data_IF_229958038389
#
_entry.id   IF_229958038389
#
_cell.length_a   1.000
_cell.length_b   1.000
_cell.length_c   1.000
_cell.angle_alpha   90.00
_cell.angle_beta   90.00
_cell.angle_gamma   90.00
#
_symmetry.space_group_name_H-M   'P 1'
#
loop_
_entity.id
_entity.type
_entity.pdbx_description
1 polymer ?
#
# COMPACT_ATOMS: atom_id res chain seq x y z
N UNK A 1 -7.14 14.36 1.77
CA UNK A 1 -6.46 14.62 0.59
C UNK A 1 -5.01 13.32 0.54
N UNK A 2 -4.91 13.24 -0.37
CA UNK A 2 -3.97 12.75 -0.69
C UNK A 2 -2.58 13.04 -0.91
N UNK A 3 -1.64 13.14 -0.29
CA UNK A 3 0.01 14.12 -0.07
C UNK A 3 0.30 14.15 -1.45
N UNK A 4 -0.13 15.06 -2.85
CA UNK A 4 0.64 15.28 -3.74
C UNK A 4 1.78 14.92 -4.19
N UNK A 5 2.70 15.44 -3.04
CA UNK A 5 4.34 15.62 -2.97
C UNK A 5 5.11 13.90 -3.14
N UNK A 6 3.86 12.84 -2.33
CA UNK A 6 4.47 11.64 -2.19
C UNK A 6 4.72 11.05 -3.53
N UNK A 7 3.61 11.53 -4.15
CA UNK A 7 3.27 11.08 -5.70
C UNK A 7 4.13 11.57 -6.51
N UNK A 8 4.44 12.43 -6.69
CA UNK A 8 5.34 13.41 -7.44
C UNK A 8 6.37 12.55 -7.25
N UNK A 9 6.83 12.83 -6.25
CA UNK A 9 8.32 11.86 -5.56
C UNK A 9 8.56 10.07 -6.47
N UNK A 10 7.29 9.47 -5.86
CA UNK A 10 7.31 7.97 -6.59
C UNK A 10 7.16 8.22 -8.34
N UNK A 11 6.65 8.98 -8.90
CA UNK A 11 6.51 9.21 -10.61
C UNK A 11 7.37 9.63 -10.50
N UNK A 12 8.07 10.89 -10.02
CA UNK A 12 10.09 11.09 -10.58
C UNK A 12 10.46 9.96 -10.53
N UNK A 13 10.77 8.39 -9.07
CA UNK A 13 11.23 7.87 -9.41
C UNK A 13 11.13 6.48 -10.05
N UNK A 14 10.12 6.25 -10.82
CA UNK A 14 9.85 5.43 -11.66
C UNK A 14 10.05 5.81 -12.99
N UNK A 15 10.79 6.77 -13.64
CA UNK A 15 11.93 6.95 -14.13
C UNK A 15 10.65 6.82 -15.75
N UNK A 16 9.84 7.20 -15.55
CA UNK A 16 9.03 7.36 -17.07
C UNK A 16 8.44 5.64 -17.69
N UNK A 17 8.94 5.04 -16.76
CA UNK A 17 8.65 3.44 -16.56
C UNK A 17 6.88 3.80 -16.37
N UNK A 18 6.16 2.29 -15.93
CA UNK A 18 4.96 1.78 -15.67
C UNK A 18 4.62 1.91 -13.86
N UNK A 19 3.42 2.70 -13.76
CA UNK A 19 3.04 3.13 -12.34
C UNK A 19 1.77 1.88 -12.20
N UNK A 20 2.03 0.82 -11.12
CA UNK A 20 1.13 0.11 -10.56
C UNK A 20 0.32 0.25 -9.32
N UNK A 21 -1.25 0.37 -9.40
CA UNK A 21 -1.91 0.43 -7.76
C UNK A 21 -2.60 -1.09 -7.63
N UNK A 22 -2.12 -1.61 -6.83
CA UNK A 22 -2.32 -2.49 -6.56
C UNK A 22 -4.05 -2.71 -5.46
N UNK A 23 -4.88 -3.00 -5.25
CA UNK A 23 -5.68 -3.20 -4.42
C UNK A 23 -6.73 -4.43 -4.63
N UNK A 24 -7.47 -4.41 -3.56
CA UNK A 24 -8.73 -5.91 -3.55
C UNK A 24 -10.07 -5.33 -3.89
N UNK A 25 -10.54 -4.04 -3.42
CA UNK A 25 -11.65 -3.25 -3.74
C UNK A 25 -11.43 -2.41 -4.32
N UNK A 26 -12.81 -1.32 -5.11
CA UNK A 26 -12.46 -0.13 -5.50
C UNK A 26 -12.82 -0.23 -6.96
N UNK A 27 -11.71 0.71 -7.33
CA UNK A 27 -11.62 1.20 -8.87
C UNK A 27 -10.46 1.37 -8.90
N UNK A 28 -10.82 2.17 -10.18
CA UNK A 28 -9.66 2.54 -11.06
C UNK A 28 -9.11 3.97 -10.92
N UNK A 29 -9.88 5.00 -9.85
CA UNK A 29 -9.64 6.49 -9.70
C UNK A 29 -8.48 7.24 -9.55
N UNK A 30 -7.26 6.23 -9.20
CA UNK A 30 -6.58 6.82 -9.36
C UNK A 30 -5.78 6.95 -10.62
N UNK A 31 -6.07 6.35 -11.49
CA UNK A 31 -4.93 6.18 -12.64
C UNK A 31 -4.64 7.85 -13.16
N UNK A 32 -5.87 8.39 -13.61
CA UNK A 32 -6.11 9.49 -14.14
C UNK A 32 -5.23 10.64 -13.94
N UNK A 33 -5.70 10.78 -11.94
CA UNK A 33 -5.52 11.64 -11.32
C UNK A 33 -3.53 11.49 -11.15
N UNK A 34 -2.71 10.33 -11.15
CA UNK A 34 -1.52 9.79 -11.39
C UNK A 34 -1.05 10.08 -12.12
N UNK A 35 -1.72 9.99 -13.36
CA UNK A 35 -0.88 10.49 -14.58
C UNK A 35 -0.96 12.00 -15.12
N UNK A 36 -1.90 12.45 -14.50
CA UNK A 36 -2.13 13.80 -14.22
C UNK A 36 -0.64 14.27 -13.47
N UNK A 37 -0.43 14.37 -12.61
CA UNK A 37 0.42 14.38 -11.83
C UNK A 37 2.07 14.28 -12.44
N UNK A 38 2.11 12.59 -13.25
CA UNK A 38 3.39 12.81 -14.22
C UNK A 38 3.78 13.88 -15.16
N UNK A 39 2.53 14.61 -16.28
CA UNK A 39 2.72 15.53 -17.21
C UNK A 39 3.33 16.76 -16.45
N UNK A 40 2.17 16.91 -15.00
CA UNK A 40 2.40 18.61 -14.79
C UNK A 40 3.56 18.65 -14.25
N UNK A 41 4.68 17.16 -13.47
CA UNK A 41 6.22 17.31 -12.74
C UNK A 41 7.01 17.01 -14.15
N UNK A 42 6.14 16.89 -15.35
CA UNK A 42 7.32 16.69 -16.34
C UNK A 42 8.06 15.62 -16.45
N UNK A 43 8.22 14.31 -15.86
CA UNK A 43 8.18 13.13 -15.57
C UNK A 43 6.38 12.16 -16.20
N UNK A 44 6.79 12.47 -17.48
CA UNK A 44 5.76 11.69 -18.39
C UNK A 44 5.88 9.79 -17.80
N UNK A 45 4.82 9.33 -16.99
CA UNK A 45 4.95 7.90 -16.94
C UNK A 45 4.85 7.54 -18.56
N UNK A 46 5.27 5.93 -18.97
CA UNK A 46 4.57 5.16 -19.82
C UNK A 46 3.05 4.57 -19.68
N UNK A 47 3.03 3.82 -18.38
CA UNK A 47 1.36 3.79 -17.78
C UNK A 47 1.14 3.88 -16.88
N UNK A 48 -0.20 4.56 -16.59
CA UNK A 48 -0.94 4.23 -14.62
C UNK A 48 -1.66 3.13 -14.97
N UNK A 49 -1.90 1.91 -14.46
CA UNK A 49 -2.81 0.88 -14.25
C UNK A 49 -2.94 0.40 -12.88
N UNK A 50 -4.48 0.06 -12.54
CA UNK A 50 -5.14 -0.17 -11.75
C UNK A 50 -5.03 -1.99 -11.49
N UNK A 51 -5.16 -2.79 -10.56
CA UNK A 51 -5.12 -3.98 -10.35
C UNK A 51 -5.62 -4.32 -9.66
N UNK A 52 -7.09 -5.05 -9.54
CA UNK A 52 -8.02 -5.15 -8.92
C UNK A 52 -8.25 -6.42 -8.64
N UNK A 53 -7.48 -7.29 -7.39
CA UNK A 53 -7.48 -7.94 -7.45
C UNK A 53 -8.85 -8.84 -6.42
N UNK A 54 -10.28 -8.77 -6.53
CA UNK A 54 -11.57 -9.18 -5.84
C UNK A 54 -11.35 -10.72 -5.51
N UNK A 55 -10.25 -11.31 -5.69
CA UNK A 55 -10.30 -12.74 -4.87
C UNK A 55 -8.71 -13.29 -5.34
N UNK A 56 -8.46 -13.95 -4.36
CA UNK A 56 -7.12 -14.89 -4.07
C UNK A 56 -6.35 -15.78 -5.56
N UNK A 57 -7.53 -16.19 -6.52
CA UNK A 57 -6.91 -16.51 -7.62
C UNK A 57 -6.10 -15.50 -8.63
N UNK A 58 -6.64 -14.13 -8.33
CA UNK A 58 -6.02 -13.48 -9.23
C UNK A 58 -4.59 -13.13 -8.83
N UNK A 59 -4.00 -13.69 -7.70
CA UNK A 59 -2.97 -13.59 -7.07
C UNK A 59 -1.76 -14.54 -7.72
N UNK A 60 -2.54 -15.55 -8.74
CA UNK A 60 -1.64 -16.62 -9.63
C UNK A 60 -1.65 -16.24 -11.04
N UNK A 61 -2.61 -15.47 -11.43
CA UNK A 61 -2.92 -15.07 -12.60
C UNK A 61 -1.93 -14.63 -13.39
N UNK A 62 -0.80 -15.30 -14.61
CA UNK A 62 0.30 -14.90 -15.15
C UNK A 62 0.06 -13.43 -15.57
N UNK A 63 -0.86 -13.03 -16.21
CA UNK A 63 -1.05 -11.34 -16.74
C UNK A 63 -0.97 -10.83 -15.49
N UNK A 64 -1.26 -10.71 -14.07
CA UNK A 64 -1.28 -10.18 -12.74
C UNK A 64 0.30 -9.95 -12.67
N UNK A 65 1.03 -11.24 -12.28
CA UNK A 65 2.19 -11.17 -12.43
C UNK A 65 2.75 -10.96 -12.98
N UNK A 66 2.83 -10.83 -14.39
CA UNK A 66 3.73 -9.99 -15.49
C UNK A 66 3.24 -8.68 -15.44
N UNK A 67 2.61 -8.07 -14.96
CA UNK A 67 2.03 -6.54 -14.49
C UNK A 67 3.12 -6.48 -13.50
N UNK A 68 3.09 -7.02 -12.35
CA UNK A 68 3.83 -6.56 -11.08
C UNK A 68 5.10 -6.72 -11.62
N UNK A 69 5.93 -7.39 -12.26
CA UNK A 69 7.26 -8.10 -12.44
C UNK A 69 7.80 -6.40 -13.23
N UNK A 70 6.53 -6.18 -14.46
CA UNK A 70 7.07 -4.94 -14.92
C UNK A 70 6.81 -3.55 -14.67
N UNK A 71 6.27 -3.51 -13.24
CA UNK A 71 6.37 -1.95 -12.65
C UNK A 71 7.10 -1.37 -12.19
N UNK A 72 7.76 -0.04 -12.33
CA UNK A 72 8.91 0.44 -12.07
C UNK A 72 8.40 1.63 -10.69
N UNK A 73 7.10 1.47 -10.12
CA UNK A 73 6.45 2.05 -8.99
C UNK A 73 4.85 1.16 -8.45
N UNK A 74 5.50 0.69 -7.34
CA UNK A 74 3.73 -0.05 -6.63
C UNK A 74 3.40 0.99 -5.73
N UNK A 75 2.37 1.00 -6.16
CA UNK A 75 1.32 1.89 -5.05
C UNK A 75 -0.01 1.03 -4.62
N UNK A 76 0.60 0.43 -2.76
CA UNK A 76 -1.02 0.24 -2.39
C UNK A 76 -1.95 0.58 -2.00
N UNK A 77 -3.43 0.64 -2.41
CA UNK A 77 -4.66 1.48 -2.51
C UNK A 77 -5.13 1.19 -1.39
N UNK A 78 -6.17 2.22 -0.49
CA UNK A 78 -6.96 1.86 0.72
C UNK A 78 -7.99 0.89 0.06
N UNK A 79 -8.50 0.05 1.39
CA UNK A 79 -9.42 -1.17 1.46
C UNK A 79 -9.33 -1.73 2.79
N UNK A 80 -9.14 -2.83 2.42
CA UNK A 80 -9.07 -4.18 3.94
C UNK A 80 -7.91 -4.56 3.85
N UNK A 81 -7.31 -4.21 4.96
CA UNK A 81 -5.46 -5.37 5.18
C UNK A 81 -5.58 -6.57 5.30
N UNK A 82 -6.48 -7.16 6.24
CA UNK A 82 -7.03 -8.50 6.19
C UNK A 82 -6.93 -9.30 5.28
N UNK A 83 -7.71 -8.42 4.00
CA UNK A 83 -7.85 -9.66 2.89
C UNK A 83 -6.48 -9.21 1.56
N UNK A 84 -5.55 -7.85 1.93
CA UNK A 84 -4.29 -8.01 1.35
C UNK A 84 -3.56 -9.14 1.65
N UNK A 85 -3.51 -9.30 3.22
CA UNK A 85 -2.64 -10.38 3.97
C UNK A 85 -3.32 -11.73 3.27
N UNK A 86 -4.19 -11.93 3.55
CA UNK A 86 -5.10 -13.47 2.64
C UNK A 86 -4.93 -13.34 1.62
N UNK A 87 -4.45 -12.41 0.27
CA UNK A 87 -4.66 -12.98 -1.32
C UNK A 87 -3.53 -12.56 -1.19
N UNK A 88 -2.43 -12.20 -0.44
CA UNK A 88 -1.15 -11.80 -1.13
C UNK A 88 0.42 -12.27 -0.23
N UNK A 89 -0.01 -12.31 1.09
CA UNK A 89 1.10 -13.24 1.87
C UNK A 89 1.48 -14.35 1.12
N UNK A 90 2.59 -15.08 1.25
CA UNK A 90 3.02 -16.29 1.19
C UNK A 90 2.76 -16.46 -0.51
N UNK A 91 2.23 -15.66 -1.17
CA UNK A 91 2.12 -16.00 -2.90
C UNK A 91 3.21 -15.55 -3.80
N UNK A 92 3.21 -15.54 -4.88
CA UNK A 92 4.20 -15.11 -6.15
C UNK A 92 4.03 -13.70 -5.73
N UNK A 93 3.02 -13.03 -5.83
CA UNK A 93 3.05 -11.57 -5.69
C UNK A 93 3.47 -11.21 -4.55
N UNK A 94 3.71 -11.57 -3.35
CA UNK A 94 4.75 -10.93 -2.38
C UNK A 94 6.10 -11.45 -3.06
N UNK A 95 6.48 -12.77 -3.43
CA UNK A 95 7.79 -12.80 -3.75
C UNK A 95 8.36 -11.98 -4.86
N UNK A 96 7.30 -11.61 -5.64
CA UNK A 96 8.09 -10.91 -7.07
C UNK A 96 8.37 -9.19 -6.54
N UNK A 97 6.89 -8.82 -5.63
CA UNK A 97 7.38 -7.39 -4.96
C UNK A 97 8.40 -7.27 -4.28
N UNK A 98 8.71 -8.39 -3.05
CA UNK A 98 9.91 -8.37 -2.74
C UNK A 98 11.74 -8.58 -2.99
N UNK A 99 11.11 -8.86 -4.06
CA UNK A 99 12.41 -9.31 -5.20
C UNK A 99 12.71 -8.27 -5.66
N UNK A 100 11.83 -6.92 -6.61
CA UNK A 100 12.03 -5.51 -6.94
C UNK A 100 12.25 -4.81 -5.82
N UNK A 101 12.09 -4.46 -4.39
CA UNK A 101 11.91 -3.79 -3.48
C UNK A 101 13.48 -2.90 -3.52
N UNK A 102 14.39 -3.22 -4.00
CA UNK A 102 15.88 -2.84 -4.67
C UNK A 102 16.05 -1.71 -5.64
N UNK A 103 14.82 -2.21 -6.56
CA UNK A 103 14.81 -1.02 -7.77
C UNK A 103 13.98 -0.19 -8.04
N UNK A 104 12.63 -0.93 -7.43
CA UNK A 104 11.26 0.76 -7.44
C UNK A 104 10.90 1.12 -6.03
N UNK A 105 10.71 1.90 -6.33
CA UNK A 105 9.50 2.56 -5.54
C UNK A 105 8.18 2.00 -4.99
N UNK A 106 7.65 1.91 -3.61
CA UNK A 106 6.54 1.25 -3.07
C UNK A 106 6.02 2.33 -2.10
N UNK A 107 4.76 2.58 -1.93
CA UNK A 107 4.08 3.58 -1.49
C UNK A 107 2.77 2.79 -0.82
N UNK A 108 2.08 3.08 0.24
CA UNK A 108 0.72 3.05 0.36
C UNK A 108 -0.34 4.23 1.32
N UNK A 109 -1.13 3.72 1.03
CA UNK A 109 -2.36 4.80 2.32
C UNK A 109 -3.28 3.50 2.78
N UNK A 110 -3.35 4.41 4.45
CA UNK A 110 -4.66 3.08 4.98
C UNK A 110 -4.29 1.87 5.25
N UNK A 111 -4.80 0.96 4.28
CA UNK A 111 -5.12 -0.39 4.45
C UNK A 111 -3.53 -1.27 3.71
N UNK A 112 -3.15 -0.26 2.27
CA UNK A 112 -1.81 -0.30 1.79
C UNK A 112 -0.57 0.15 2.68
N UNK A 113 -0.77 1.61 3.41
CA UNK A 113 0.35 2.00 4.12
C UNK A 113 0.06 0.79 5.41
N UNK A 114 -0.50 0.12 5.84
CA UNK A 114 -0.69 -0.63 7.10
C UNK A 114 0.32 -2.02 7.02
N UNK A 115 0.19 -2.83 5.32
CA UNK A 115 1.10 -3.67 5.36
C UNK A 115 2.39 -3.50 4.53
N UNK A 116 2.77 -1.96 4.87
CA UNK A 116 4.19 -2.33 4.12
C UNK A 116 5.12 -2.04 5.58
N UNK A 117 4.76 -1.98 7.28
CA UNK A 117 5.23 -2.08 8.38
C UNK A 117 5.96 -3.79 8.43
N UNK A 118 6.69 -3.96 9.43
CA UNK A 118 7.49 -5.38 9.25
C UNK A 118 6.24 -6.19 10.41
N UNK A 119 5.46 -4.89 10.98
CA UNK A 119 4.17 -5.96 11.93
C UNK A 119 3.34 -4.74 11.34
N UNK A 120 2.24 -5.78 11.21
CA UNK A 120 1.11 -5.47 10.49
C UNK A 120 0.09 -5.70 11.65
N UNK A 121 -0.38 -4.24 11.87
CA UNK A 121 -2.16 -4.34 12.34
C UNK A 121 -2.46 -4.86 11.50
N UNK A 122 -3.39 -6.54 11.45
CA UNK A 122 -4.14 -6.72 10.38
C UNK A 122 -5.36 -6.79 10.34
N UNK A 123 -6.12 -6.41 11.58
CA UNK A 123 -7.48 -5.70 11.04
C UNK A 123 -8.42 -7.24 11.27
N UNK A 124 -8.08 -8.55 11.30
CA UNK A 124 -9.05 -9.79 11.10
C UNK A 124 -9.78 -10.11 11.86
N UNK A 125 -10.00 -9.63 12.83
CA UNK A 125 -11.14 -9.56 13.71
C UNK A 125 -12.18 -8.25 14.13
N UNK A 126 -11.60 -7.02 13.59
CA UNK A 126 -12.23 -5.71 13.49
C UNK A 126 -11.29 -4.71 13.45
N UNK A 127 -11.66 -3.40 13.91
CA UNK A 127 -10.94 -2.49 14.11
C UNK A 127 -11.13 -2.07 15.68
N UNK A 128 -10.28 -1.69 16.11
CA UNK A 128 -10.04 -1.40 17.77
C UNK A 128 -9.58 -0.02 17.75
N UNK A 129 -10.38 1.27 18.37
CA UNK A 129 -9.30 2.31 18.64
C UNK A 129 -8.85 2.60 20.05
N UNK A 130 -7.82 3.43 19.77
CA UNK A 130 -6.59 3.76 20.63
C UNK A 130 -7.56 3.88 22.20
N UNK A 131 -8.40 4.15 22.29
CA UNK A 131 -8.54 4.65 24.13
C UNK A 131 -9.05 2.79 24.08
N UNK A 132 -9.48 2.28 23.22
CA UNK A 132 -10.23 0.41 23.89
C UNK A 132 -9.06 -0.01 23.59
N UNK A 133 -8.02 -0.15 22.90
CA UNK A 133 -6.99 -0.99 23.00
C UNK A 133 -5.72 -0.90 23.96
N UNK A 134 -5.68 0.80 24.75
CA UNK A 134 -5.20 1.13 25.91
C UNK A 134 -6.15 0.57 26.98
N UNK A 135 -7.26 0.22 27.15
CA UNK A 135 -7.82 -0.16 28.32
C UNK A 135 -7.91 -1.92 28.64
N UNK A 136 -7.80 -2.43 27.28
CA UNK A 136 -7.48 -3.47 26.98
C UNK A 136 -6.52 -4.22 26.26
N UNK A 137 -5.17 -4.12 26.17
CA UNK A 137 -4.09 -4.60 25.26
C UNK A 137 -4.41 -6.13 24.80
N UNK A 138 -5.20 -6.96 25.45
CA UNK A 138 -5.11 -7.97 25.33
C UNK A 138 -6.85 -8.35 24.40
N UNK A 139 -7.13 -7.15 23.61
CA UNK A 139 -8.58 -7.60 22.63
C UNK A 139 -8.36 -8.21 21.84
N UNK A 140 -9.03 -8.74 21.66
CA UNK A 140 -9.50 -9.59 20.28
C UNK A 140 -8.88 -9.22 18.49
N UNK A 141 -9.50 -7.90 19.24
CA UNK A 141 -9.31 -6.97 18.01
C UNK A 141 -8.15 -6.35 17.41
N UNK A 142 -6.93 -6.30 18.86
CA UNK A 142 -5.89 -6.09 18.51
C UNK A 142 -5.19 -7.52 17.99
N UNK A 143 -5.34 -7.53 16.44
CA UNK A 143 -4.66 -8.80 15.79
C UNK A 143 -2.84 -7.90 14.87
N UNK A 144 -1.76 -8.56 15.48
CA UNK A 144 -0.59 -8.21 14.60
C UNK A 144 -0.14 -9.58 13.89
N UNK A 145 -0.38 -9.44 12.81
CA UNK A 145 0.76 -10.08 11.16
C UNK A 145 2.44 -9.97 11.54
N UNK A 146 2.89 -11.10 11.05
CA UNK A 146 4.24 -11.04 10.02
C UNK A 146 3.81 -10.03 9.14
N UNK A 147 5.45 -9.29 8.71
CA UNK A 147 5.55 -8.68 7.79
C UNK A 147 4.80 -9.35 6.28
N UNK A 148 4.50 -8.30 5.47
CA UNK A 148 3.66 -8.55 4.24
C UNK A 148 5.38 -8.83 3.30
N UNK A 149 5.80 -7.18 3.36
CA UNK A 149 7.27 -7.33 3.10
C UNK A 149 8.45 -6.85 4.08
N UNK A 150 9.42 -7.16 3.40
CA UNK A 150 10.91 -6.78 3.82
C UNK A 150 11.45 -5.57 3.61
N UNK A 151 10.67 -4.52 4.16
CA UNK A 151 11.40 -2.99 3.54
C UNK A 151 12.43 -2.58 4.37
N UNK A 152 14.04 -2.51 3.95
CA UNK A 152 14.82 -1.56 4.54
C UNK A 152 14.62 -0.20 5.44
N UNK A 153 15.02 -0.06 6.63
CA UNK A 153 14.87 1.19 7.43
C UNK A 153 13.21 1.15 8.51
N UNK A 154 12.29 -0.15 7.71
CA UNK A 154 10.78 -0.86 8.14
C UNK A 154 11.28 -2.26 9.12
N UNK A 155 12.01 -2.70 9.62
CA UNK A 155 12.03 -3.75 10.07
C UNK A 155 11.82 -3.95 11.66
N UNK A 156 11.66 -2.58 12.49
CA UNK A 156 10.90 -2.68 13.65
C UNK A 156 10.16 -1.95 13.37
N UNK A 157 9.07 -1.44 12.67
CA UNK A 157 8.15 -0.44 12.32
C UNK A 157 6.92 -1.19 12.17
N UNK A 158 5.95 -0.50 13.07
CA UNK A 158 4.17 -1.02 12.28
C UNK A 158 3.90 0.18 12.09
N UNK A 159 3.30 0.17 10.97
CA UNK A 159 2.56 1.79 10.33
C UNK A 159 1.14 2.15 10.60
N UNK A 160 1.11 3.22 11.66
CA UNK A 160 -0.18 3.51 11.68
C UNK A 160 -0.46 4.53 10.88
N UNK A 161 -1.91 4.04 10.55
CA UNK A 161 -2.82 4.66 9.44
C UNK A 161 -3.68 5.46 9.96
N UNK A 162 -4.37 6.87 9.79
CA UNK A 162 -5.34 6.93 10.12
C UNK A 162 -5.02 8.17 11.60
N UNK A 163 -3.67 8.29 12.21
CA UNK A 163 -3.07 8.55 13.14
C UNK A 163 -3.63 9.99 13.24
N UNK A 164 -4.06 10.79 12.39
CA UNK A 164 -4.82 12.59 13.07
C UNK A 164 -6.22 11.93 12.94
N UNK A 165 -7.43 10.84 12.89
CA UNK A 165 -8.41 11.30 12.85
C UNK A 165 -8.91 11.20 14.55
N UNK A 166 -8.08 10.57 15.16
CA UNK A 166 -8.70 9.97 17.05
C UNK A 166 -7.82 11.49 17.80
N UNK A 167 -6.70 12.44 16.99
CA UNK A 167 -6.60 12.81 17.70
C UNK A 167 -6.77 14.62 17.58
N UNK A 168 -7.10 15.01 16.60
CA UNK A 168 -7.31 16.33 16.22
C UNK A 168 -9.01 16.31 15.52
N UNK A 169 -9.62 17.26 15.79
CA UNK A 169 -10.78 17.81 15.13
C UNK A 169 -10.13 18.36 13.70
N UNK A 170 -10.65 17.61 12.50
CA UNK A 170 -10.42 18.12 11.18
C UNK A 170 -9.44 18.33 10.45
N UNK A 171 -8.85 17.14 10.61
CA UNK A 171 -7.76 16.41 9.17
C UNK A 171 -7.61 15.57 8.82
N UNK A 172 -7.98 15.29 7.76
CA UNK A 172 -8.10 13.94 6.27
C UNK A 172 -6.36 13.93 6.83
N UNK A 173 -5.58 13.66 7.29
CA UNK A 173 -4.15 13.24 7.21
C UNK A 173 -3.88 12.01 7.18
N UNK A 174 -3.54 11.74 5.57
CA UNK A 174 -3.42 9.98 5.13
C UNK A 174 -1.90 10.40 5.54
N UNK A 175 -1.53 9.02 6.33
CA UNK A 175 0.00 9.21 6.39
C UNK A 175 0.62 8.23 5.01
N UNK A 176 1.79 8.68 4.29
CA UNK A 176 2.42 7.92 3.50
C UNK A 176 3.81 7.44 3.91
N UNK A 177 3.58 6.34 3.28
CA UNK A 177 5.56 5.83 3.49
C UNK A 177 5.74 5.72 2.22
N UNK A 178 6.82 6.44 1.64
CA UNK A 178 7.23 6.19 0.61
C UNK A 178 8.49 5.67 0.55
N UNK A 179 8.97 4.53 0.39
CA UNK A 179 10.68 3.98 0.10
C UNK A 179 11.05 3.70 -1.15
N UNK A 180 11.89 4.27 -1.47
CA UNK A 180 12.94 3.54 -2.47
C UNK A 180 14.49 3.29 -1.99
#
# INVERSE_FOLDING_TARGET
>A
TDTTEAFEWQVTNANGGDFLVLRTSGDDAYNEWIYNISLIGNHTLNSVTTILCNNKYASEEEKVLNTIRNAEAIFFAGGDQSVYLDYWANTEVQSIIQSKLINITVGGTSAGLAILGNWVYSAEHGSIDSIDAMMNPYDRDISIASSFLTIPYLESVITDTHFGMYVAYKTNVSVYCVYK
#
